data_IF_994506197188
#
_entry.id   IF_994506197188
#
_cell.length_a   1.000
_cell.length_b   1.000
_cell.length_c   1.000
_cell.angle_alpha   90.00
_cell.angle_beta   90.00
_cell.angle_gamma   90.00
#
_symmetry.space_group_name_H-M   'P 1'
#
loop_
_entity.id
_entity.type
_entity.pdbx_description
1 polymer ?
#
# COMPACT_ATOMS: atom_id res chain seq x y z
N UNK A 1 -71.68 7.88 47.17
CA UNK A 1 -71.30 8.94 46.19
C UNK A 1 -69.80 9.08 46.18
N UNK A 2 -69.12 9.04 47.04
CA UNK A 2 -67.67 9.41 47.22
C UNK A 2 -66.51 8.40 46.81
N UNK A 3 -67.33 6.72 46.95
CA UNK A 3 -66.38 5.68 47.05
C UNK A 3 -66.21 5.58 45.58
N UNK A 4 -67.28 6.05 44.27
CA UNK A 4 -66.94 5.80 43.21
C UNK A 4 -65.92 6.89 42.48
N UNK A 5 -66.15 7.82 43.05
CA UNK A 5 -64.55 8.83 42.70
C UNK A 5 -63.00 8.34 43.67
N UNK A 6 -63.13 8.12 44.27
CA UNK A 6 -61.41 7.48 44.77
C UNK A 6 -61.73 6.15 44.24
N UNK A 7 -62.24 5.49 43.80
CA UNK A 7 -62.23 4.08 42.53
C UNK A 7 -61.53 5.15 41.25
N UNK A 8 -62.33 5.89 40.83
CA UNK A 8 -61.43 6.33 39.00
C UNK A 8 -60.50 7.05 39.19
N UNK A 9 -60.15 7.77 40.51
CA UNK A 9 -58.92 8.65 40.93
C UNK A 9 -57.80 7.33 40.82
N UNK A 10 -58.06 6.33 41.79
CA UNK A 10 -56.71 5.23 41.72
C UNK A 10 -56.45 4.43 40.15
N UNK A 11 -57.34 4.44 39.20
CA UNK A 11 -57.42 4.11 37.55
C UNK A 11 -56.69 5.09 36.80
N UNK A 12 -57.29 6.48 36.95
CA UNK A 12 -56.65 7.26 35.96
C UNK A 12 -55.08 7.41 36.74
N UNK A 13 -54.71 6.80 37.72
CA UNK A 13 -53.63 7.28 38.23
C UNK A 13 -52.47 6.21 37.60
N UNK A 14 -53.20 5.03 38.18
CA UNK A 14 -52.60 3.84 37.33
C UNK A 14 -52.13 3.62 35.81
N UNK A 15 -53.19 4.10 35.25
CA UNK A 15 -53.50 4.68 34.15
C UNK A 15 -52.00 5.63 33.11
N UNK A 16 -51.57 6.10 34.27
CA UNK A 16 -50.66 7.49 33.93
C UNK A 16 -48.98 6.88 34.13
N UNK A 17 -49.34 6.06 35.06
CA UNK A 17 -48.11 5.57 35.46
C UNK A 17 -47.75 4.28 33.92
N UNK A 18 -48.65 3.33 33.40
CA UNK A 18 -48.80 2.63 32.96
C UNK A 18 -48.22 3.28 31.78
N UNK A 19 -48.92 4.42 30.93
CA UNK A 19 -48.03 5.14 30.07
C UNK A 19 -46.71 5.63 30.22
N UNK A 20 -46.52 6.14 31.17
CA UNK A 20 -45.26 6.38 31.63
C UNK A 20 -43.81 5.65 31.25
N UNK A 21 -44.56 4.12 31.70
CA UNK A 21 -43.13 3.02 31.70
C UNK A 21 -43.34 2.58 30.34
N UNK A 22 -44.87 2.55 29.33
CA UNK A 22 -44.77 1.97 28.16
C UNK A 22 -43.73 3.37 27.32
N UNK A 23 -44.26 4.59 27.48
CA UNK A 23 -42.90 5.44 27.11
C UNK A 23 -41.48 5.63 26.98
N UNK A 24 -41.29 5.44 28.56
CA UNK A 24 -39.79 4.79 28.77
C UNK A 24 -39.32 3.98 28.07
N UNK A 25 -40.04 2.53 27.95
CA UNK A 25 -39.49 1.54 26.87
C UNK A 25 -39.28 1.52 25.40
N UNK A 26 -40.45 2.80 25.15
CA UNK A 26 -40.43 3.13 23.97
C UNK A 26 -38.94 3.91 23.51
N UNK A 27 -38.29 5.07 24.59
CA UNK A 27 -37.38 5.59 24.50
C UNK A 27 -36.20 5.05 24.43
N UNK A 28 -35.75 4.13 25.61
CA UNK A 28 -34.51 3.02 25.79
C UNK A 28 -34.56 2.23 24.45
N UNK A 29 -35.37 2.06 23.62
CA UNK A 29 -35.51 1.03 23.09
C UNK A 29 -34.75 1.93 21.71
N UNK A 30 -35.62 2.94 21.48
CA UNK A 30 -34.67 3.71 20.33
C UNK A 30 -33.68 4.38 20.26
N UNK A 31 -33.16 4.99 21.68
CA UNK A 31 -31.94 5.07 22.26
C UNK A 31 -30.25 3.61 22.24
N UNK A 32 -31.38 2.65 22.60
CA UNK A 32 -30.27 1.05 22.23
C UNK A 32 -29.92 0.98 20.60
N UNK A 33 -30.99 1.50 20.12
CA UNK A 33 -30.69 1.66 18.18
C UNK A 33 -29.75 1.95 17.95
N UNK A 34 -29.56 3.58 18.73
CA UNK A 34 -28.77 4.30 18.49
C UNK A 34 -27.49 4.52 18.34
N UNK A 35 -27.70 4.20 19.67
CA UNK A 35 -26.34 3.97 20.16
C UNK A 35 -25.28 2.37 19.94
N UNK A 36 -26.02 1.29 19.49
CA UNK A 36 -25.84 0.01 18.54
C UNK A 36 -24.84 0.48 16.99
N UNK A 37 -25.89 1.37 16.49
CA UNK A 37 -25.56 1.76 15.21
C UNK A 37 -24.52 2.89 15.48
N UNK A 38 -24.49 3.77 16.59
CA UNK A 38 -22.56 4.73 16.77
C UNK A 38 -21.51 3.44 17.25
N UNK A 39 -21.96 2.44 18.23
CA UNK A 39 -20.50 2.01 17.94
C UNK A 39 -19.95 1.42 17.01
N UNK A 40 -21.20 0.53 15.86
CA UNK A 40 -20.67 -0.01 14.60
C UNK A 40 -20.04 0.56 13.86
N UNK A 41 -20.42 2.16 13.48
CA UNK A 41 -19.53 2.69 12.76
C UNK A 41 -18.54 3.14 13.57
N UNK A 42 -18.10 3.35 14.77
CA UNK A 42 -17.00 3.61 15.47
C UNK A 42 -15.93 2.25 15.20
N UNK A 43 -16.58 1.02 15.48
CA UNK A 43 -15.92 0.04 15.08
C UNK A 43 -15.18 0.17 13.94
N UNK A 44 -16.12 0.16 12.77
CA UNK A 44 -15.57 -0.10 11.43
C UNK A 44 -14.78 1.19 11.03
N UNK A 45 -14.61 2.47 11.39
CA UNK A 45 -13.84 3.80 11.28
C UNK A 45 -12.43 2.95 11.98
N UNK A 46 -12.61 2.72 13.11
CA UNK A 46 -11.45 2.20 13.66
C UNK A 46 -10.66 0.98 13.32
N UNK A 47 -11.21 0.01 12.33
CA UNK A 47 -10.47 -1.04 11.53
C UNK A 47 -9.99 -0.49 10.63
N UNK A 48 -10.55 0.71 9.48
CA UNK A 48 -10.75 1.27 8.60
C UNK A 48 -9.60 1.87 8.99
N UNK A 49 -9.10 2.30 9.97
CA UNK A 49 -7.99 3.40 10.01
C UNK A 49 -6.65 1.90 10.10
N UNK A 50 -6.86 1.10 11.30
CA UNK A 50 -6.01 -0.03 11.20
C UNK A 50 -5.35 -0.33 10.09
N UNK A 51 -6.24 -0.88 8.97
CA UNK A 51 -6.14 -1.69 7.69
C UNK A 51 -5.35 -0.64 6.80
N UNK A 52 -5.76 0.78 6.90
CA UNK A 52 -5.03 2.02 5.80
C UNK A 52 -3.86 2.04 6.72
N UNK A 53 -3.54 2.13 8.25
CA UNK A 53 -2.20 2.23 9.13
C UNK A 53 -0.70 1.27 8.32
N UNK A 54 -1.50 0.15 8.49
CA UNK A 54 -0.82 -1.46 8.03
C UNK A 54 -0.54 -1.17 6.10
N UNK A 55 -1.69 -0.85 5.48
CA UNK A 55 -1.17 -0.90 4.02
C UNK A 55 0.02 0.32 4.03
N UNK A 56 -0.51 1.59 4.68
CA UNK A 56 0.60 2.42 4.55
C UNK A 56 2.50 2.05 5.04
N UNK A 57 2.13 1.26 5.78
CA UNK A 57 3.15 0.38 6.70
C UNK A 57 3.91 -0.14 5.39
N UNK A 58 2.84 -1.13 4.80
CA UNK A 58 3.29 -2.32 3.97
C UNK A 58 3.69 -1.57 2.96
N UNK A 59 2.91 -0.28 2.05
CA UNK A 59 3.95 0.36 0.88
C UNK A 59 5.35 1.28 1.29
N UNK A 60 5.29 1.89 2.46
CA UNK A 60 6.31 2.34 2.90
C UNK A 60 7.39 1.21 2.99
N UNK A 61 7.33 -0.18 3.50
CA UNK A 61 8.38 -0.91 3.61
C UNK A 61 8.96 -2.03 2.26
N UNK A 62 7.56 -1.71 1.12
CA UNK A 62 7.65 -2.71 0.24
C UNK A 62 8.11 -1.77 -0.80
N UNK A 63 7.75 -0.53 -0.74
CA UNK A 63 7.82 0.52 -2.04
C UNK A 63 9.48 0.97 -2.47
N UNK A 64 10.23 0.45 -1.31
CA UNK A 64 11.68 0.28 -2.24
C UNK A 64 12.43 -1.51 -2.52
N UNK A 65 11.15 -1.60 -2.98
CA UNK A 65 11.41 -3.10 -3.99
C UNK A 65 12.04 -2.71 -4.97
N UNK A 66 12.75 -1.78 -5.50
CA UNK A 66 13.07 -1.07 -7.06
C UNK A 66 14.29 -0.66 -6.35
N UNK A 67 14.54 -0.04 -5.27
CA UNK A 67 15.64 1.44 -4.94
C UNK A 67 16.65 -0.15 -4.63
N UNK A 68 16.68 -1.25 -3.76
CA UNK A 68 17.72 -2.01 -3.70
C UNK A 68 18.01 -2.62 -4.55
N UNK A 69 17.45 -3.40 -5.56
CA UNK A 69 17.83 -3.57 -6.42
C UNK A 69 18.22 -2.80 -7.81
N UNK A 70 17.39 -1.62 -7.91
CA UNK A 70 18.70 -0.56 -8.68
C UNK A 70 19.98 -0.09 -8.11
N UNK A 71 19.69 -0.16 -6.35
CA UNK A 71 21.44 0.26 -6.21
C UNK A 71 22.10 -0.68 -6.27
N UNK A 72 21.83 -2.28 -5.72
CA UNK A 72 22.80 -3.64 -6.48
C UNK A 72 22.92 -3.69 -7.60
N UNK A 73 22.71 -3.35 -8.48
CA UNK A 73 22.31 -3.36 -10.47
C UNK A 73 23.82 -2.00 -10.87
N UNK A 74 23.27 -0.83 -9.59
CA UNK A 74 24.06 0.75 -10.34
C UNK A 74 25.99 -0.20 -9.67
N UNK A 75 25.68 -0.72 -8.38
CA UNK A 75 27.18 -0.76 -7.67
C UNK A 75 27.94 -2.29 -8.65
N UNK A 76 26.88 -3.24 -9.05
CA UNK A 76 27.46 -4.66 -10.17
C UNK A 76 27.84 -3.89 -11.26
N UNK A 77 27.09 -2.19 -12.17
CA UNK A 77 27.64 -2.10 -13.29
C UNK A 77 29.06 -1.12 -13.15
N UNK A 78 29.23 -0.36 -12.51
CA UNK A 78 30.06 0.66 -11.95
C UNK A 78 31.19 -0.69 -11.99
N UNK A 79 31.25 -1.69 -10.78
CA UNK A 79 32.10 -2.64 -11.10
C UNK A 79 32.78 -3.13 -12.51
N UNK A 80 32.07 -3.36 -12.95
CA UNK A 80 32.25 -4.17 -14.86
C UNK A 80 32.80 -2.98 -15.71
N UNK A 81 32.20 -1.45 -15.42
CA UNK A 81 32.93 -0.48 -16.11
C UNK A 81 33.93 -0.28 -16.02
N UNK A 82 34.65 -0.23 -14.82
CA UNK A 82 35.80 -0.65 -13.99
C UNK A 82 36.60 -1.42 -14.60
N UNK A 83 36.53 -2.61 -14.46
CA UNK A 83 36.70 -3.94 -15.15
C UNK A 83 37.51 -3.79 -16.46
N UNK A 84 36.66 -3.03 -17.37
CA UNK A 84 36.04 -3.17 -19.20
C UNK A 84 37.24 -1.81 -19.21
N UNK A 85 37.10 -0.91 -18.32
CA UNK A 85 38.31 0.47 -18.45
C UNK A 85 39.60 -0.45 -18.37
N UNK A 86 39.98 -0.74 -17.45
CA UNK A 86 41.29 -1.37 -16.85
C UNK A 86 41.66 -2.62 -18.03
N UNK A 87 40.88 -3.56 -18.76
CA UNK A 87 41.22 -3.91 -19.53
C UNK A 87 41.23 -3.60 -21.15
N UNK A 88 40.85 -2.72 -21.56
CA UNK A 88 40.74 -1.63 -22.24
C UNK A 88 42.24 -1.02 -22.00
N UNK A 89 42.88 -0.11 -21.16
CA UNK A 89 43.92 0.21 -21.12
C UNK A 89 45.50 -1.00 -21.09
N UNK A 90 44.67 -1.82 -21.01
CA UNK A 90 45.82 -3.06 -20.60
C UNK A 90 46.02 -3.49 -22.11
N UNK A 91 44.64 -3.76 -23.24
CA UNK A 91 44.90 -4.71 -24.05
C UNK A 91 45.32 -3.16 -25.76
N UNK A 92 44.55 -2.23 -24.91
CA UNK A 92 44.16 -0.96 -26.19
C UNK A 92 45.56 -0.79 -26.95
N UNK A 93 46.74 -0.46 -26.36
CA UNK A 93 47.52 -0.48 -27.06
C UNK A 93 48.07 -1.51 -28.21
N UNK A 94 48.12 -2.68 -27.63
CA UNK A 94 48.30 -3.63 -28.30
C UNK A 94 47.59 -3.87 -29.85
N UNK A 95 45.76 -3.56 -29.32
CA UNK A 95 44.91 -3.32 -30.29
C UNK A 95 45.64 -2.13 -31.82
N UNK A 96 45.69 -1.68 -31.08
CA UNK A 96 46.27 -0.17 -31.78
C UNK A 96 47.31 -0.81 -32.20
N UNK A 97 48.41 -0.99 -32.01
CA UNK A 97 49.59 -2.08 -33.04
C UNK A 97 49.43 -2.73 -33.95
N UNK A 98 48.41 -3.79 -33.89
CA UNK A 98 47.71 -5.01 -34.85
C UNK A 98 47.04 -4.15 -35.96
N UNK A 99 46.13 -3.01 -35.43
CA UNK A 99 45.52 -2.13 -36.15
C UNK A 99 45.90 -1.29 -37.41
N UNK A 100 46.99 -1.06 -37.18
CA UNK A 100 48.43 0.12 -37.13
C UNK A 100 49.42 -1.06 -38.51
N UNK A 101 49.78 -1.77 -37.81
CA UNK A 101 50.40 -3.18 -38.83
C UNK A 101 49.09 -3.71 -40.35
N UNK A 102 48.22 -4.24 -39.39
CA UNK A 102 46.90 -4.77 -41.06
C UNK A 102 46.77 -3.21 -41.67
N UNK A 103 46.63 -2.04 -40.95
CA UNK A 103 46.34 -1.29 -42.16
C UNK A 103 47.69 -0.65 -43.06
N UNK A 104 49.04 -1.14 -42.74
CA UNK A 104 50.49 -0.70 -43.69
C UNK A 104 50.96 -1.55 -44.36
N UNK A 105 50.54 -3.09 -43.73
CA UNK A 105 51.03 -4.12 -44.40
C UNK A 105 49.91 -4.66 -45.06
N UNK A 106 49.34 -3.72 -46.50
CA UNK A 106 48.36 -4.15 -47.58
C UNK A 106 48.86 -5.24 -48.22
N UNK A 107 48.80 -6.37 -48.12
CA UNK A 107 48.66 -8.03 -49.12
C UNK A 107 47.80 -7.74 -49.82
N UNK A 108 48.62 -7.56 -51.36
CA UNK A 108 47.79 -7.33 -52.28
C UNK A 108 47.68 -8.43 -52.47
N UNK A 109 46.08 -9.51 -52.65
CA UNK A 109 45.82 -10.99 -53.53
C UNK A 109 45.32 -10.22 -54.98
N UNK A 110 46.14 -11.29 -55.96
CA UNK A 110 45.20 -11.02 -56.82
C UNK A 110 43.89 -11.25 -57.07
N UNK A 111 42.78 -10.77 -57.55
CA UNK A 111 41.40 -10.51 -57.67
C UNK A 111 41.42 -12.62 -58.11
N UNK A 112 40.65 -13.08 -57.85
CA UNK A 112 40.57 -14.74 -57.75
C UNK A 112 39.29 -14.49 -58.84
N UNK A 113 40.05 -14.79 -59.91
CA UNK A 113 39.54 -15.13 -61.56
C UNK A 113 38.23 -16.33 -61.11
N UNK A 114 37.15 -15.69 -61.94
CA UNK A 114 36.51 -16.32 -62.11
C UNK A 114 36.62 -17.85 -63.36
N UNK A 115 36.95 -18.84 -62.87
CA UNK A 115 36.82 -20.48 -63.21
C UNK A 115 35.80 -20.58 -63.12
#
# INVERSE_FOLDING_TARGET
SAQNSAGIQTLLDAEREAQKIVQQAREYRTKRVKDARSEAQKEIEAYRKEKEDEFQKFEKEHSSGNKKAEDDAKTDTDGKVKEIDEIGKKSGSKVVEQLVEAASNAKPEPPRGRT
#
